data_IF_670212515601
#
_entry.id   IF_670212515601
#
_cell.length_a   1.000
_cell.length_b   1.000
_cell.length_c   1.000
_cell.angle_alpha   90.00
_cell.angle_beta   90.00
_cell.angle_gamma   90.00
#
_symmetry.space_group_name_H-M   'P 1'
#
loop_
_entity.id
_entity.type
_entity.pdbx_description
1 polymer ?
#
# COMPACT_ATOMS: atom_id res chain seq x y z
N UNK A 1 8.45 65.78 -62.50
CA UNK A 1 9.72 65.43 -61.64
C UNK A 1 9.73 64.13 -61.20
N UNK A 2 11.06 63.50 -61.83
CA UNK A 2 11.35 62.24 -61.78
C UNK A 2 11.92 61.24 -60.80
N UNK A 3 11.59 60.28 -60.54
CA UNK A 3 11.46 58.60 -61.58
C UNK A 3 11.68 57.82 -60.88
N UNK A 4 11.46 56.57 -60.77
CA UNK A 4 12.14 55.12 -60.53
C UNK A 4 11.58 54.37 -59.48
N UNK A 5 11.47 53.17 -59.59
CA UNK A 5 10.69 51.78 -58.83
C UNK A 5 12.18 51.60 -58.20
N UNK A 6 12.11 50.98 -56.96
CA UNK A 6 13.14 50.00 -56.47
C UNK A 6 12.65 49.37 -55.51
N UNK A 7 12.74 47.49 -56.37
CA UNK A 7 13.00 46.32 -55.87
C UNK A 7 13.98 46.36 -54.23
N UNK A 8 13.43 45.70 -53.11
CA UNK A 8 14.21 45.11 -51.94
C UNK A 8 14.23 43.51 -51.95
N UNK A 9 15.39 42.77 -52.30
CA UNK A 9 15.50 41.92 -51.52
C UNK A 9 15.99 41.72 -50.23
N UNK A 10 15.64 40.92 -49.64
CA UNK A 10 16.72 40.99 -48.44
C UNK A 10 16.82 39.58 -48.02
N UNK A 11 17.80 39.25 -48.36
CA UNK A 11 18.49 37.55 -48.30
C UNK A 11 18.80 37.41 -47.00
N UNK A 12 18.75 36.23 -46.36
CA UNK A 12 19.25 35.42 -45.36
C UNK A 12 19.16 35.95 -44.15
N UNK A 13 19.50 34.73 -43.15
CA UNK A 13 19.94 33.47 -42.87
C UNK A 13 19.07 32.83 -41.47
N UNK A 14 19.73 31.20 -42.25
CA UNK A 14 19.01 30.28 -41.32
C UNK A 14 19.88 30.11 -40.15
N UNK A 15 19.79 30.77 -39.10
CA UNK A 15 20.58 30.61 -37.77
C UNK A 15 19.98 29.18 -37.76
N UNK A 16 20.64 27.63 -37.80
CA UNK A 16 20.39 26.55 -36.85
C UNK A 16 21.26 26.62 -35.99
N UNK A 17 20.56 26.82 -34.73
CA UNK A 17 20.72 26.86 -33.61
C UNK A 17 21.13 25.34 -33.14
N UNK A 18 22.24 25.06 -32.80
CA UNK A 18 22.64 23.60 -32.22
C UNK A 18 22.36 24.09 -30.79
N UNK A 19 21.27 23.97 -30.62
CA UNK A 19 21.12 24.07 -28.52
C UNK A 19 22.05 22.88 -28.28
N UNK A 20 22.63 23.42 -27.04
CA UNK A 20 23.84 22.22 -26.55
C UNK A 20 22.48 20.95 -25.80
N UNK A 21 22.25 20.41 -26.25
CA UNK A 21 21.34 19.27 -25.67
C UNK A 21 22.47 19.12 -23.61
N UNK A 22 22.08 19.72 -23.48
CA UNK A 22 21.96 19.53 -21.97
C UNK A 22 21.05 18.71 -21.91
N UNK A 23 21.98 17.40 -21.30
CA UNK A 23 21.39 16.21 -21.07
C UNK A 23 21.86 16.41 -19.56
N UNK A 24 20.25 16.78 -18.77
CA UNK A 24 19.89 16.62 -17.34
C UNK A 24 20.38 15.55 -17.15
N UNK A 25 21.43 15.12 -16.32
CA UNK A 25 21.77 14.79 -15.65
C UNK A 25 20.97 14.90 -14.58
N UNK A 26 19.88 14.20 -14.02
CA UNK A 26 18.82 13.78 -12.89
C UNK A 26 19.68 13.56 -11.93
N UNK A 27 19.54 14.74 -11.28
CA UNK A 27 20.19 14.50 -9.84
C UNK A 27 20.02 14.03 -9.05
N UNK A 28 20.49 12.94 -8.27
CA UNK A 28 20.22 11.59 -7.36
C UNK A 28 19.48 12.35 -6.63
N UNK A 29 17.96 12.55 -6.62
CA UNK A 29 17.24 12.86 -5.14
C UNK A 29 17.92 12.22 -3.93
N UNK A 30 18.15 12.56 -3.20
CA UNK A 30 18.75 11.80 -2.08
C UNK A 30 17.36 11.05 -1.48
N UNK A 31 17.98 9.39 -1.90
CA UNK A 31 17.05 8.62 -2.15
C UNK A 31 15.53 8.66 -1.67
N UNK A 32 14.51 9.47 -1.52
CA UNK A 32 12.67 9.93 -1.50
C UNK A 32 12.23 9.39 -2.36
N UNK A 33 12.12 7.76 -2.52
CA UNK A 33 12.60 6.85 -3.31
C UNK A 33 11.43 7.04 -4.22
N UNK A 34 12.02 7.38 -5.84
CA UNK A 34 11.12 6.80 -6.88
C UNK A 34 10.60 5.56 -6.57
N UNK A 35 11.14 4.99 -6.26
CA UNK A 35 10.86 3.53 -5.94
C UNK A 35 9.09 3.27 -4.81
N UNK A 36 9.10 4.61 -4.00
CA UNK A 36 7.95 4.55 -3.22
C UNK A 36 6.96 5.06 -4.21
N UNK A 37 7.40 6.02 -4.50
CA UNK A 37 6.40 6.79 -5.50
C UNK A 37 5.97 5.66 -6.92
N UNK A 38 6.83 4.94 -7.34
CA UNK A 38 6.51 4.05 -8.30
C UNK A 38 5.68 3.02 -8.14
N UNK A 39 5.85 2.50 -6.75
CA UNK A 39 5.02 1.52 -6.13
C UNK A 39 3.53 2.15 -5.85
N UNK A 40 3.29 3.50 -5.37
CA UNK A 40 2.48 4.22 -4.92
C UNK A 40 1.27 4.48 -6.16
N UNK A 41 1.88 4.58 -7.28
CA UNK A 41 1.63 5.02 -8.73
C UNK A 41 1.31 4.54 -9.60
N UNK A 42 1.57 2.90 -9.67
CA UNK A 42 1.18 1.42 -10.23
C UNK A 42 -0.58 1.56 -10.24
N UNK A 43 -1.02 1.39 -8.57
CA UNK A 43 -2.16 1.31 -8.57
C UNK A 43 -2.69 3.30 -8.16
N UNK A 44 -2.44 3.76 -7.22
CA UNK A 44 -3.33 4.58 -6.57
C UNK A 44 -3.27 5.78 -7.58
N UNK A 45 -2.30 5.79 -8.43
CA UNK A 45 -2.21 7.17 -9.18
C UNK A 45 -3.95 7.43 -9.93
N UNK A 46 -3.71 6.23 -10.71
CA UNK A 46 -4.62 5.64 -11.36
C UNK A 46 -6.34 6.35 -10.57
N UNK A 47 -6.76 6.11 -9.29
CA UNK A 47 -7.88 7.08 -8.70
C UNK A 47 -7.56 8.32 -8.20
N UNK A 48 -6.32 8.59 -8.03
CA UNK A 48 -5.74 10.17 -7.52
C UNK A 48 -6.43 10.73 -9.00
N UNK A 49 -5.71 10.50 -10.10
CA UNK A 49 -6.30 11.16 -11.17
C UNK A 49 -7.72 11.20 -11.65
N UNK A 50 -8.64 10.44 -10.91
CA UNK A 50 -9.89 9.74 -11.65
C UNK A 50 -10.79 9.30 -12.58
N UNK A 51 -9.04 8.46 -13.11
CA UNK A 51 -9.37 7.58 -14.19
C UNK A 51 -10.05 6.21 -13.57
N UNK A 52 -10.33 6.01 -12.42
CA UNK A 52 -11.08 4.79 -12.33
C UNK A 52 -11.35 5.38 -10.51
N UNK A 53 -12.70 4.84 -10.81
CA UNK A 53 -13.52 4.17 -9.48
C UNK A 53 -13.69 2.92 -9.05
N UNK A 54 -12.28 3.08 -8.01
CA UNK A 54 -12.19 1.80 -6.73
C UNK A 54 -11.32 2.59 -5.66
N UNK A 55 -11.34 1.85 -4.64
CA UNK A 55 -10.77 1.79 -3.53
C UNK A 55 -9.50 2.64 -3.21
N UNK A 56 -8.61 2.65 -2.57
CA UNK A 56 -7.25 3.25 -2.38
C UNK A 56 -6.36 2.03 -1.82
N UNK A 57 -4.84 1.55 -2.10
CA UNK A 57 -4.34 0.43 -2.67
C UNK A 57 -3.79 0.77 -1.07
N UNK A 58 -3.47 2.47 -1.51
CA UNK A 58 -2.22 3.01 -0.09
C UNK A 58 -2.93 4.04 0.82
N UNK A 59 -3.43 4.47 -0.50
CA UNK A 59 -4.05 6.19 0.54
C UNK A 59 -3.71 7.41 -0.54
N UNK A 60 -4.42 8.47 -0.25
CA UNK A 60 -4.47 9.13 -0.89
C UNK A 60 -2.69 9.78 -1.50
N UNK A 61 -1.95 9.85 0.02
CA UNK A 61 -0.38 10.22 -0.55
C UNK A 61 0.12 9.67 1.11
N UNK A 62 1.35 10.12 1.00
CA UNK A 62 2.22 9.39 2.15
C UNK A 62 1.89 10.10 3.55
N UNK A 63 1.74 9.83 4.88
CA UNK A 63 1.19 10.63 5.53
C UNK A 63 2.73 11.18 6.43
N UNK A 64 4.00 10.53 5.70
CA UNK A 64 5.35 10.90 6.31
C UNK A 64 6.18 11.54 5.40
N UNK A 65 6.94 11.81 5.84
CA UNK A 65 8.63 12.38 5.25
C UNK A 65 9.42 10.78 5.45
N UNK A 66 10.37 10.75 4.26
CA UNK A 66 11.11 9.64 4.79
C UNK A 66 11.33 9.50 5.95
N UNK A 67 11.26 8.51 6.66
CA UNK A 67 12.27 8.29 7.74
C UNK A 67 13.07 7.16 7.71
N UNK A 68 14.23 7.19 8.61
CA UNK A 68 15.40 6.28 8.78
C UNK A 68 15.04 5.86 10.47
N UNK A 69 14.72 3.85 10.09
CA UNK A 69 14.32 3.59 11.10
C UNK A 69 15.54 2.23 11.46
N UNK A 70 15.84 1.92 12.66
CA UNK A 70 16.48 0.82 13.23
C UNK A 70 16.12 -0.50 12.55
N UNK A 71 16.99 -1.04 11.32
CA UNK A 71 16.96 -2.43 11.15
C UNK A 71 18.63 -2.65 10.87
N UNK A 72 18.77 -3.67 11.52
CA UNK A 72 19.96 -4.51 11.46
C UNK A 72 20.81 -4.99 10.86
N UNK A 73 20.24 -5.49 9.40
CA UNK A 73 20.73 -6.34 8.34
C UNK A 73 20.61 -5.19 7.16
N UNK A 74 20.02 -3.58 7.59
CA UNK A 74 20.32 -2.59 6.49
C UNK A 74 21.66 -1.75 6.67
N UNK A 75 22.25 -1.68 5.68
CA UNK A 75 23.44 -1.01 5.23
C UNK A 75 23.34 0.61 6.42
N UNK A 76 24.40 0.63 7.23
CA UNK A 76 24.59 1.46 8.14
C UNK A 76 23.25 1.36 9.77
N UNK A 77 22.46 -0.02 9.64
CA UNK A 77 21.25 -0.39 10.69
C UNK A 77 20.13 0.48 10.69
N UNK A 78 19.75 1.26 9.38
CA UNK A 78 19.01 1.98 8.78
C UNK A 78 18.47 1.44 7.89
N UNK A 79 17.10 0.86 8.05
CA UNK A 79 15.88 1.38 6.48
C UNK A 79 15.45 2.37 6.20
N UNK A 80 15.35 2.84 4.99
CA UNK A 80 14.51 3.90 4.60
C UNK A 80 12.60 3.24 4.81
N UNK A 81 11.61 4.58 5.50
CA UNK A 81 10.39 4.16 5.45
C UNK A 81 9.90 5.32 5.36
N UNK A 82 8.41 4.77 4.58
CA UNK A 82 7.47 5.70 4.54
C UNK A 82 5.97 5.23 4.60
N UNK A 83 5.41 6.09 5.82
CA UNK A 83 3.97 5.59 6.19
C UNK A 83 2.84 6.20 5.47
N UNK A 84 1.68 5.40 5.13
CA UNK A 84 0.43 5.37 4.63
C UNK A 84 -0.65 5.03 4.92
N UNK A 85 -1.60 5.50 4.65
CA UNK A 85 -2.98 5.12 4.66
C UNK A 85 -3.39 3.55 5.41
N UNK A 86 -2.88 3.14 4.47
CA UNK A 86 -2.74 1.20 4.60
C UNK A 86 -1.59 0.16 5.27
N UNK A 87 -0.59 1.44 4.61
CA UNK A 87 1.04 0.35 5.29
C UNK A 87 1.86 1.20 5.57
N UNK A 88 3.00 0.94 5.87
CA UNK A 88 4.48 1.27 5.70
C UNK A 88 4.95 0.61 4.40
N UNK A 89 5.92 1.80 3.81
CA UNK A 89 6.62 1.72 2.69
C UNK A 89 8.27 1.34 3.22
N UNK A 90 8.77 0.16 2.79
CA UNK A 90 9.96 -0.11 3.47
C UNK A 90 11.15 -0.28 2.59
N UNK A 91 12.52 -0.21 2.00
CA UNK A 91 13.50 -0.27 1.73
C UNK A 91 14.56 -0.95 2.50
N UNK A 92 14.75 -2.06 3.19
CA UNK A 92 16.06 -2.73 4.05
C UNK A 92 17.41 -3.11 3.05
N UNK A 93 17.35 -3.12 1.75
CA UNK A 93 18.05 -2.91 0.52
C UNK A 93 18.78 -2.18 -0.08
N UNK A 94 18.61 -0.95 0.16
CA UNK A 94 19.49 -0.02 -1.22
C UNK A 94 19.59 -0.48 -2.43
N UNK A 95 20.89 -1.27 -1.89
CA UNK A 95 21.91 -1.94 -2.87
C UNK A 95 21.15 -2.62 -3.97
N UNK A 96 19.82 -3.27 -3.51
CA UNK A 96 18.96 -4.58 -4.29
C UNK A 96 18.54 -3.71 -5.89
N UNK A 97 18.12 -4.20 -6.18
CA UNK A 97 17.34 -4.33 -7.83
C UNK A 97 15.76 -3.39 -7.76
N UNK A 98 16.04 -2.31 -7.97
CA UNK A 98 14.86 -1.53 -8.00
C UNK A 98 13.91 -2.06 -9.00
N UNK A 99 13.87 -3.10 -9.80
CA UNK A 99 13.02 -3.79 -11.18
C UNK A 99 11.88 -4.19 -10.15
N UNK A 100 12.59 -5.34 -9.80
CA UNK A 100 11.85 -5.98 -8.61
C UNK A 100 10.43 -5.34 -7.79
N UNK A 101 9.18 -6.03 -8.05
CA UNK A 101 8.36 -5.93 -6.76
C UNK A 101 8.85 -5.05 -5.74
N UNK A 102 9.81 -6.34 -5.00
CA UNK A 102 10.49 -6.82 -3.43
C UNK A 102 11.45 -6.15 -3.12
N UNK A 103 11.96 -4.97 -3.77
CA UNK A 103 12.43 -3.93 -3.56
C UNK A 103 12.06 -2.90 -2.64
N UNK A 104 10.38 -2.73 -2.66
CA UNK A 104 9.79 -1.82 -1.77
C UNK A 104 8.80 -2.93 -1.31
N UNK A 105 8.92 -3.23 0.01
CA UNK A 105 8.55 -4.27 1.11
C UNK A 105 7.21 -3.05 1.70
N UNK A 106 6.20 -3.98 2.71
CA UNK A 106 5.61 -3.36 3.42
C UNK A 106 5.66 -3.78 4.84
N UNK A 107 6.86 -4.47 5.14
CA UNK A 107 7.28 -4.77 6.71
C UNK A 107 6.19 -5.41 7.17
N UNK A 108 6.46 -5.57 8.76
CA UNK A 108 5.00 -6.45 9.15
C UNK A 108 4.03 -5.81 9.97
N UNK A 109 3.69 -4.43 9.45
CA UNK A 109 3.49 -2.93 10.44
C UNK A 109 2.03 -3.52 11.13
N UNK A 110 1.19 -4.19 10.74
CA UNK A 110 -0.37 -4.73 11.15
C UNK A 110 0.00 -5.91 12.19
N UNK A 111 1.31 -6.87 11.92
CA UNK A 111 2.13 -7.99 13.15
C UNK A 111 2.12 -6.93 13.72
N UNK A 112 3.02 -6.48 13.66
CA UNK A 112 3.76 -5.26 14.72
C UNK A 112 2.88 -4.31 16.00
N UNK A 113 1.81 -4.07 14.98
CA UNK A 113 0.81 -3.16 15.85
C UNK A 113 0.05 -4.77 16.71
N UNK A 114 -0.22 -6.02 16.77
CA UNK A 114 -0.80 -6.41 17.06
C UNK A 114 -0.12 -7.12 18.33
N UNK A 115 1.05 -7.41 18.21
CA UNK A 115 2.06 -8.27 18.84
C UNK A 115 2.54 -7.31 19.62
N UNK A 116 2.58 -6.07 19.35
CA UNK A 116 3.68 -4.91 20.34
C UNK A 116 5.18 -5.86 19.48
N UNK A 117 5.66 -6.47 18.85
CA UNK A 117 7.21 -6.73 18.75
C UNK A 117 7.14 -5.82 17.47
N UNK A 118 8.20 -4.48 17.28
CA UNK A 118 8.39 -4.13 16.08
C UNK A 118 9.57 -4.42 15.71
N UNK A 119 9.58 -4.41 14.59
CA UNK A 119 10.91 -5.12 13.94
C UNK A 119 11.84 -4.27 13.96
N UNK A 120 13.70 -4.43 14.46
CA UNK A 120 14.11 -4.17 14.05
C UNK A 120 15.52 -4.66 12.75
N UNK A 121 15.43 -5.64 12.26
CA UNK A 121 15.91 -6.53 11.60
C UNK A 121 15.18 -7.90 11.29
N UNK A 122 15.74 -8.53 10.50
CA UNK A 122 15.55 -10.12 9.96
C UNK A 122 14.28 -10.92 10.99
N UNK A 123 15.46 -10.99 11.99
CA UNK A 123 14.59 -12.02 13.31
C UNK A 123 14.84 -11.29 14.93
N UNK A 124 15.09 -10.09 14.54
CA UNK A 124 15.58 -8.78 15.48
C UNK A 124 14.25 -7.96 15.95
N UNK A 125 13.66 -7.98 17.01
CA UNK A 125 12.82 -7.37 17.79
C UNK A 125 12.64 -6.65 18.91
N UNK A 126 12.20 -5.34 19.21
CA UNK A 126 11.66 -4.44 20.33
C UNK A 126 10.00 -4.48 20.31
N UNK A 127 10.38 -4.93 21.95
CA UNK A 127 8.70 -5.60 22.50
C UNK A 127 8.15 -4.03 22.88
N UNK A 128 7.37 -3.69 22.88
CA UNK A 128 6.06 -2.49 23.15
C UNK A 128 4.98 -3.11 23.66
N UNK A 129 3.92 -2.17 24.05
CA UNK A 129 2.41 -2.66 23.81
C UNK A 129 1.86 -3.24 22.36
N UNK A 130 0.70 -3.57 22.34
CA UNK A 130 -0.24 -4.12 21.31
C UNK A 130 -0.92 -2.42 21.09
N UNK A 131 -1.31 -2.44 20.08
CA UNK A 131 -1.62 -0.86 19.71
C UNK A 131 -3.04 -0.69 19.73
N UNK A 132 -3.22 0.47 20.86
CA UNK A 132 -5.02 0.59 20.90
C UNK A 132 -5.22 1.61 19.54
N UNK A 133 -4.87 1.27 18.71
CA UNK A 133 -5.53 1.94 17.45
C UNK A 133 -6.63 1.04 16.81
N UNK A 134 -7.87 1.63 16.32
CA UNK A 134 -8.66 1.08 15.80
C UNK A 134 -8.21 0.64 13.83
N UNK A 135 -8.80 -0.89 13.66
CA UNK A 135 -8.46 -1.00 12.78
C UNK A 135 -8.95 -1.01 11.88
N UNK A 136 -10.07 0.00 11.77
CA UNK A 136 -10.99 0.50 10.68
C UNK A 136 -12.05 1.74 10.85
N UNK A 137 -12.37 2.18 10.63
CA UNK A 137 -12.90 3.57 10.93
C UNK A 137 -12.28 4.77 11.64
N UNK A 138 -13.49 5.83 12.34
CA UNK A 138 -12.26 6.82 12.94
C UNK A 138 -11.78 6.34 13.92
N UNK A 139 -10.43 7.24 14.48
CA UNK A 139 -9.70 7.08 15.35
C UNK A 139 -10.44 7.05 16.77
N UNK A 140 -11.61 7.76 16.69
CA UNK A 140 -12.49 7.88 18.27
C UNK A 140 -13.61 7.19 18.45
N UNK A 141 -13.45 6.38 17.31
CA UNK A 141 -14.63 5.30 17.71
C UNK A 141 -14.31 4.12 19.29
N UNK A 142 -15.03 4.43 19.92
CA UNK A 142 -14.72 3.34 21.19
C UNK A 142 -15.69 2.06 20.66
N UNK A 143 -16.12 2.13 19.60
CA UNK A 143 -16.82 0.31 19.41
C UNK A 143 -15.74 -0.42 18.51
N UNK A 144 -15.02 -0.35 17.79
CA UNK A 144 -14.16 -1.04 16.70
C UNK A 144 -12.96 -1.45 17.33
N UNK A 145 -12.82 -2.72 16.75
CA UNK A 145 -11.79 -3.79 16.81
C UNK A 145 -10.37 -2.81 17.18
N UNK A 146 -9.22 -2.68 18.27
CA UNK A 146 -7.81 -2.39 18.24
C UNK A 146 -7.06 -3.06 17.18
N UNK A 147 -6.02 -2.85 16.95
CA UNK A 147 -4.57 -4.05 16.76
C UNK A 147 -4.54 -4.62 18.18
N UNK A 148 -4.66 -4.03 19.22
CA UNK A 148 -4.61 -4.84 20.70
C UNK A 148 -5.92 -5.97 20.83
N UNK A 149 -7.11 -5.61 20.53
CA UNK A 149 -8.17 -6.93 20.16
C UNK A 149 -7.46 -7.76 19.58
N UNK A 150 -6.71 -7.97 18.35
CA UNK A 150 -6.27 -8.98 18.10
C UNK A 150 -5.78 -9.96 18.96
N UNK A 151 -4.48 -9.21 20.02
CA UNK A 151 -3.32 -9.68 20.21
C UNK A 151 -4.20 -10.86 21.30
N UNK A 152 -5.42 -10.71 21.58
CA UNK A 152 -6.21 -11.77 23.05
C UNK A 152 -6.60 -13.01 21.72
N UNK A 153 -6.82 -12.62 20.66
CA UNK A 153 -7.18 -13.97 20.31
C UNK A 153 -6.62 -15.49 20.15
N UNK A 154 -7.16 -16.23 20.37
CA UNK A 154 -6.20 -17.43 20.07
C UNK A 154 -5.58 -17.51 18.68
N UNK A 155 -4.17 -18.23 18.83
CA UNK A 155 -3.69 -18.69 17.64
C UNK A 155 -4.35 -20.02 17.33
N UNK A 156 -4.55 -20.38 15.65
CA UNK A 156 -4.99 -20.97 15.37
C UNK A 156 -6.62 -21.29 14.81
N UNK A 157 -6.99 -22.07 14.06
CA UNK A 157 -8.34 -21.65 13.11
C UNK A 157 -9.38 -21.82 13.68
N UNK A 158 -10.35 -21.28 12.56
CA UNK A 158 -11.81 -21.94 12.84
C UNK A 158 -12.18 -20.95 11.53
N UNK A 159 -13.70 -20.97 10.35
CA UNK A 159 -14.00 -22.74 10.55
C UNK A 159 -13.40 -23.27 8.41
N UNK A 160 -13.22 -24.61 8.34
CA UNK A 160 -12.55 -25.01 7.38
C UNK A 160 -13.38 -24.53 6.01
N UNK A 161 -12.43 -24.66 5.20
CA UNK A 161 -12.71 -24.57 3.03
C UNK A 161 -14.81 -23.94 3.63
N UNK A 162 -14.99 -22.79 2.70
CA UNK A 162 -16.20 -22.68 2.28
C UNK A 162 -17.40 -22.47 3.55
N UNK A 163 -16.89 -22.37 4.03
CA UNK A 163 -17.50 -21.50 5.85
C UNK A 163 -17.97 -20.20 5.81
N UNK A 164 -19.62 -19.78 5.60
CA UNK A 164 -20.05 -18.01 5.63
C UNK A 164 -19.49 -18.08 6.85
N UNK A 165 -18.98 -16.58 6.54
CA UNK A 165 -18.46 -16.14 8.34
C UNK A 165 -19.25 -15.25 8.84
N UNK A 166 -19.70 -16.16 9.91
CA UNK A 166 -20.89 -15.29 10.71
C UNK A 166 -21.17 -14.89 12.32
N UNK A 167 -19.36 -15.39 12.48
CA UNK A 167 -18.44 -14.92 13.35
C UNK A 167 -18.41 -13.08 13.55
N UNK A 168 -18.67 -12.52 14.43
CA UNK A 168 -18.27 -11.08 14.77
C UNK A 168 -17.08 -10.85 15.80
N UNK A 169 -16.36 -9.94 16.19
CA UNK A 169 -15.36 -9.37 16.84
C UNK A 169 -15.96 -7.96 17.31
N UNK A 170 -16.29 -8.35 18.86
CA UNK A 170 -15.71 -7.01 19.55
C UNK A 170 -14.47 -6.31 20.18
N UNK A 171 -14.65 -5.25 20.47
CA UNK A 171 -13.40 -4.43 20.85
C UNK A 171 -13.15 -5.27 22.00
N UNK A 172 -13.55 -5.24 23.15
CA UNK A 172 -13.09 -6.62 24.00
C UNK A 172 -12.62 -7.52 24.16
N UNK A 173 -12.24 -8.02 22.64
CA UNK A 173 -11.40 -9.62 21.91
C UNK A 173 -12.75 -10.57 22.29
N UNK A 174 -13.69 -10.59 22.44
CA UNK A 174 -15.06 -11.30 22.80
C UNK A 174 -15.35 -11.82 21.21
N UNK A 175 -15.60 -12.94 20.92
CA UNK A 175 -16.32 -13.46 19.71
C UNK A 175 -17.21 -13.64 20.18
N UNK A 176 -18.46 -13.33 19.09
CA UNK A 176 -19.72 -13.79 18.63
C UNK A 176 -20.39 -14.08 17.94
N UNK A 177 -21.20 -15.21 17.67
CA UNK A 177 -22.15 -15.92 16.53
C UNK A 177 -23.35 -14.62 16.18
N UNK A 178 -23.81 -14.60 14.59
CA UNK A 178 -24.73 -13.90 14.18
C UNK A 178 -24.88 -14.27 13.35
N UNK A 179 -26.45 -15.28 13.04
CA UNK A 179 -26.85 -15.68 12.03
C UNK A 179 -27.06 -14.89 11.26
N UNK A 180 -27.65 -13.67 11.32
CA UNK A 180 -28.18 -12.28 10.21
C UNK A 180 -26.75 -12.06 9.32
N UNK A 181 -25.39 -12.11 9.68
CA UNK A 181 -24.57 -12.10 8.46
C UNK A 181 -24.30 -13.29 7.20
N UNK A 182 -24.88 -14.33 7.92
CA UNK A 182 -25.04 -15.12 6.45
C UNK A 182 -25.78 -14.64 5.76
N UNK A 183 -26.79 -13.66 5.70
CA UNK A 183 -27.40 -13.02 4.21
C UNK A 183 -26.26 -12.38 3.42
N UNK A 184 -25.25 -12.06 3.86
CA UNK A 184 -24.15 -10.96 3.34
C UNK A 184 -23.18 -12.77 2.46
N UNK A 185 -23.70 -13.39 2.37
CA UNK A 185 -22.75 -14.86 2.06
C UNK A 185 -21.60 -14.32 1.84
N UNK A 186 -20.58 -14.15 2.71
CA UNK A 186 -19.16 -13.87 2.77
C UNK A 186 -18.46 -14.85 3.42
N UNK A 187 -18.18 -15.59 2.19
CA UNK A 187 -17.33 -16.93 2.57
C UNK A 187 -15.60 -16.78 2.63
N UNK A 188 -14.67 -18.02 3.32
CA UNK A 188 -13.49 -18.15 3.00
C UNK A 188 -13.41 -19.35 2.06
N UNK A 189 -12.32 -18.55 0.95
CA UNK A 189 -11.64 -19.29 -0.31
C UNK A 189 -10.53 -19.91 -0.20
N UNK A 190 -9.14 -19.54 0.15
CA UNK A 190 -7.97 -19.76 0.35
C UNK A 190 -7.15 -19.93 1.67
N UNK A 191 -6.98 -21.02 1.47
CA UNK A 191 -5.80 -21.38 2.95
C UNK A 191 -4.34 -21.00 3.06
N UNK A 192 -4.09 -19.92 3.49
CA UNK A 192 -2.32 -19.81 3.94
C UNK A 192 -1.56 -20.52 5.22
N UNK A 193 -1.12 -21.51 4.45
CA UNK A 193 0.11 -22.75 5.33
C UNK A 193 0.80 -22.00 6.23
N UNK A 194 1.16 -20.66 5.66
CA UNK A 194 2.21 -20.01 6.35
C UNK A 194 1.85 -19.40 7.82
N UNK A 195 0.32 -18.98 7.73
CA UNK A 195 -0.04 -18.52 9.33
C UNK A 195 -1.28 -19.46 9.70
N UNK A 196 -1.74 -20.29 9.09
CA UNK A 196 -2.96 -21.32 9.38
C UNK A 196 -4.15 -20.78 9.17
N UNK A 197 -4.28 -19.67 8.47
CA UNK A 197 -5.65 -19.36 8.04
C UNK A 197 -6.22 -19.07 6.83
N UNK A 198 -7.44 -18.91 6.89
CA UNK A 198 -8.42 -18.83 5.68
C UNK A 198 -8.37 -17.65 4.97
N UNK A 199 -8.41 -16.69 3.64
CA UNK A 199 -8.84 -15.57 3.28
C UNK A 199 -10.57 -15.46 3.23
N UNK A 200 -10.88 -14.40 3.37
CA UNK A 200 -12.46 -13.92 3.23
C UNK A 200 -12.83 -13.96 1.38
N UNK A 201 -13.51 -14.29 1.11
CA UNK A 201 -13.38 -14.42 -0.46
C UNK A 201 -13.24 -13.37 -1.14
N UNK A 202 -14.04 -11.88 -0.30
CA UNK A 202 -13.92 -10.66 -1.07
C UNK A 202 -12.54 -10.34 -1.06
N UNK A 203 -11.49 -10.92 0.11
CA UNK A 203 -10.27 -10.15 0.05
C UNK A 203 -9.91 -11.13 -1.15
N UNK A 204 -9.96 -11.97 -1.21
CA UNK A 204 -9.35 -12.79 -2.14
C UNK A 204 -9.55 -12.39 -3.54
N UNK A 205 -10.66 -12.06 -4.29
CA UNK A 205 -11.03 -12.19 -5.21
C UNK A 205 -10.22 -10.02 -5.38
N UNK A 206 -10.20 -9.48 -4.67
CA UNK A 206 -9.71 -8.27 -4.54
C UNK A 206 -8.39 -8.58 -4.66
N UNK A 207 -7.50 -9.28 -4.20
CA UNK A 207 -5.71 -9.59 -4.70
C UNK A 207 -5.41 -10.08 -5.50
N UNK A 208 -6.85 -11.04 -6.42
CA UNK A 208 -6.32 -11.37 -7.78
C UNK A 208 -7.05 -10.81 -9.01
N UNK A 209 -7.41 -9.58 -8.25
CA UNK A 209 -8.31 -8.23 -9.50
C UNK A 209 -7.37 -7.76 -10.13
N UNK A 210 -8.46 -7.08 -11.65
CA UNK A 210 -7.41 -6.30 -12.81
C UNK A 210 -7.86 -4.98 -12.77
N UNK A 211 -7.46 -4.20 -13.27
CA UNK A 211 -7.53 -2.79 -12.98
C UNK A 211 -6.26 -1.73 -13.64
N UNK A 212 -7.09 -0.51 -14.02
CA UNK A 212 -6.31 0.58 -14.19
C UNK A 212 -5.17 0.78 -13.32
N UNK A 213 -3.79 0.29 -13.67
CA UNK A 213 -2.73 0.81 -13.47
C UNK A 213 -1.89 1.92 -14.58
N UNK A 214 -0.47 2.84 -13.23
CA UNK A 214 0.33 3.11 -14.06
C UNK A 214 1.63 2.83 -14.02
N UNK A 215 2.32 2.26 -15.55
CA UNK A 215 3.61 2.01 -15.62
C UNK A 215 4.20 2.59 -16.57
N UNK A 216 5.25 2.71 -16.14
CA UNK A 216 6.72 3.22 -17.09
C UNK A 216 5.85 4.49 -17.75
N UNK A 217 5.14 5.13 -17.28
CA UNK A 217 4.51 6.68 -18.11
C UNK A 217 3.58 6.58 -18.54
N UNK A 218 2.54 5.41 -18.81
CA UNK A 218 1.00 4.75 -19.13
C UNK A 218 -0.03 4.61 -18.33
N UNK A 219 -0.94 4.62 -18.74
CA UNK A 219 -1.96 4.13 -18.21
C UNK A 219 -2.46 2.56 -18.80
N UNK A 220 -2.29 1.37 -18.15
CA UNK A 220 -2.57 0.38 -18.89
C UNK A 220 -3.48 -0.99 -17.91
N UNK A 221 -4.55 -1.09 -18.55
CA UNK A 221 -5.14 -2.54 -17.45
C UNK A 221 -3.98 -4.10 -17.35
N UNK A 222 -3.71 -4.16 -16.19
CA UNK A 222 -2.75 -5.49 -15.77
C UNK A 222 -3.62 -5.72 -14.23
N UNK A 223 -3.19 -6.65 -14.20
CA UNK A 223 -3.51 -7.26 -12.55
C UNK A 223 -2.90 -5.98 -11.75
N UNK A 224 -3.52 -5.84 -10.32
CA UNK A 224 -3.47 -5.13 -9.37
C UNK A 224 -2.72 -4.90 -8.63
N UNK A 225 -2.10 -6.36 -8.73
CA UNK A 225 -1.29 -7.44 -7.66
C UNK A 225 -0.18 -7.68 -8.40
N UNK A 226 0.91 -7.78 -8.60
CA UNK A 226 2.07 -8.70 -9.30
C UNK A 226 1.72 -10.17 -8.48
N UNK A 227 2.49 -10.11 -7.00
CA UNK A 227 1.69 -11.09 -6.21
C UNK A 227 0.83 -10.57 -5.31
N UNK A 228 -0.64 -11.76 -5.09
CA UNK A 228 -1.60 -11.25 -4.65
C UNK A 228 -1.43 -11.36 -2.88
N UNK A 229 -0.19 -11.58 -2.80
CA UNK A 229 0.29 -11.37 -1.07
C UNK A 229 1.05 -9.67 -0.92
N UNK A 230 1.81 -9.10 -1.91
CA UNK A 230 2.56 -7.79 -2.37
C UNK A 230 2.23 -6.52 -1.38
N UNK A 231 0.93 -6.37 -1.37
CA UNK A 231 0.37 -5.74 -0.73
C UNK A 231 -0.24 -5.44 0.96
N UNK A 232 -0.84 -7.21 0.95
CA UNK A 232 -1.68 -7.15 2.47
C UNK A 232 -0.99 -8.07 2.92
N UNK A 233 0.32 -8.84 2.47
CA UNK A 233 0.83 -10.14 3.57
C UNK A 233 -0.06 -11.17 3.48
N UNK A 234 0.15 -12.15 4.62
CA UNK A 234 -0.51 -13.16 4.33
C UNK A 234 -1.38 -12.48 5.43
N UNK A 235 -2.64 -13.40 5.86
CA UNK A 235 -3.72 -12.96 6.69
C UNK A 235 -3.26 -13.42 8.24
N UNK A 236 -3.00 -13.19 8.78
CA UNK A 236 -2.59 -13.09 10.36
C UNK A 236 -3.78 -12.98 11.67
N UNK A 237 -5.30 -13.60 11.05
CA UNK A 237 -6.49 -13.84 11.94
C UNK A 237 -7.14 -14.32 10.99
N UNK A 238 -8.44 -15.07 11.77
CA UNK A 238 -9.71 -15.31 11.28
C UNK A 238 -10.37 -14.13 10.51
N UNK A 239 -11.48 -14.23 9.66
CA UNK A 239 -12.08 -13.34 9.13
C UNK A 239 -13.23 -13.02 10.68
N UNK A 240 -13.63 -12.15 10.64
CA UNK A 240 -14.66 -11.37 11.46
C UNK A 240 -15.63 -10.37 10.81
N UNK A 241 -16.70 -10.14 11.60
CA UNK A 241 -17.57 -9.44 11.24
C UNK A 241 -17.43 -8.12 12.71
N UNK A 242 -16.96 -6.84 12.61
CA UNK A 242 -17.17 -5.84 13.36
C UNK A 242 -18.14 -4.89 13.22
N UNK A 243 -18.61 -4.22 13.85
CA UNK A 243 -18.92 -2.72 14.23
C UNK A 243 -18.01 -2.01 13.94
N UNK A 244 -17.93 -0.65 13.19
CA UNK A 244 -17.38 0.25 12.97
C UNK A 244 -17.70 1.87 12.95
N UNK A 245 -17.76 2.52 13.81
CA UNK A 245 -18.33 3.99 13.54
C UNK A 245 -17.08 4.26 12.50
N UNK A 246 -18.01 5.59 11.38
CA UNK A 246 -17.17 6.58 10.43
C UNK A 246 -18.02 7.46 10.53
N UNK A 247 -17.56 8.97 10.56
CA UNK A 247 -18.78 9.68 10.41
C UNK A 247 -18.53 9.86 8.68
N UNK A 248 -19.55 9.67 8.40
CA UNK A 248 -19.88 10.05 6.65
C UNK A 248 -19.49 12.16 6.79
N UNK A 249 -18.27 11.93 6.74
CA UNK A 249 -18.13 13.54 6.01
C UNK A 249 -18.95 13.38 4.49
N UNK A 250 -19.80 13.91 4.39
CA UNK A 250 -20.66 14.44 2.61
C UNK A 250 -20.04 15.37 2.52
#
# INVERSE_FOLDING_TARGET
MNRYVALLLVCATLAIGVAPAHGARAADAPAGNSAFLRTWARTDKAVADQRTSRTWMWGPQANTPLLLEPYRESPNGLRVVQYFDKSRMEITQPSGDPATPWYVTNGLLATELITGRMQVGDASFQQRAPAEVNVAGDADDPHGPTYATFSRLPAGAAPGAEAVVTRGLRRDGSVFNDERFAQYAIGTTHFTAETGYWIATPFWEFMNSSGLVYASGFYSTAALFENPYYATGFPISAAYWAASASIAVA
#
